data_IF_895652708778
#
_entry.id   IF_895652708778
#
_cell.length_a   1.000
_cell.length_b   1.000
_cell.length_c   1.000
_cell.angle_alpha   90.00
_cell.angle_beta   90.00
_cell.angle_gamma   90.00
#
_symmetry.space_group_name_H-M   'P 1'
#
loop_
_entity.id
_entity.type
_entity.pdbx_description
1 polymer ?
#
# COMPACT_ATOMS: atom_id res chain seq x y z
N UNK A 1 17.19 15.96 -23.28
CA UNK A 1 17.43 16.87 -22.11
C UNK A 1 17.00 15.55 -20.75
N UNK A 2 17.60 15.14 -20.34
CA UNK A 2 17.45 14.86 -18.67
C UNK A 2 16.85 15.52 -18.00
N UNK A 3 14.92 14.57 -18.23
CA UNK A 3 14.31 15.15 -17.21
C UNK A 3 14.58 14.22 -15.81
N UNK A 4 15.63 15.05 -14.70
CA UNK A 4 15.79 14.54 -13.41
C UNK A 4 14.43 14.93 -13.26
N UNK A 5 13.80 13.28 -12.41
CA UNK A 5 12.73 14.24 -11.59
C UNK A 5 12.85 14.61 -10.27
N UNK A 6 13.12 15.97 -9.42
CA UNK A 6 12.68 16.74 -8.76
C UNK A 6 11.83 16.58 -8.21
N UNK A 7 11.65 16.46 -6.35
CA UNK A 7 10.18 15.97 -5.63
C UNK A 7 9.74 17.39 -5.88
N UNK A 8 10.42 18.30 -6.17
CA UNK A 8 9.30 19.87 -6.49
C UNK A 8 8.91 19.62 -7.87
N UNK A 9 9.16 18.86 -8.72
CA UNK A 9 8.44 19.11 -10.13
C UNK A 9 7.52 17.71 -10.26
N UNK A 10 7.88 16.45 -9.53
CA UNK A 10 6.79 15.35 -8.94
C UNK A 10 5.57 16.61 -8.45
N UNK A 11 6.18 16.55 -7.14
CA UNK A 11 5.14 17.44 -6.60
C UNK A 11 4.02 18.72 -7.51
N UNK A 12 4.79 18.90 -8.46
CA UNK A 12 3.72 20.17 -9.10
C UNK A 12 2.75 19.47 -9.72
N UNK A 13 2.91 18.49 -10.87
CA UNK A 13 2.48 17.70 -11.53
C UNK A 13 1.14 16.41 -11.03
N UNK A 14 1.77 16.60 -9.55
CA UNK A 14 0.22 15.66 -8.60
C UNK A 14 -0.64 16.90 -7.88
N UNK A 15 -0.17 17.58 -7.49
CA UNK A 15 -0.91 18.73 -7.48
C UNK A 15 -1.87 19.40 -8.46
N UNK A 16 -1.46 19.66 -9.76
CA UNK A 16 -2.47 19.68 -10.87
C UNK A 16 -3.61 18.41 -10.89
N UNK A 17 -3.19 17.47 -10.84
CA UNK A 17 -4.15 16.08 -11.08
C UNK A 17 -5.06 16.10 -9.47
N UNK A 18 -4.19 16.19 -8.61
CA UNK A 18 -5.07 16.34 -7.72
C UNK A 18 -6.23 17.58 -7.74
N UNK A 19 -5.67 18.48 -8.09
CA UNK A 19 -7.26 19.58 -8.27
C UNK A 19 -8.13 18.74 -9.53
N UNK A 20 -8.10 18.28 -10.24
CA UNK A 20 -8.73 17.30 -11.20
C UNK A 20 -9.53 16.53 -10.80
N UNK A 21 -8.91 15.61 -9.45
CA UNK A 21 -9.50 14.02 -9.32
C UNK A 21 -10.67 14.71 -8.11
N UNK A 22 -10.10 16.12 -7.54
CA UNK A 22 -10.94 16.47 -5.63
C UNK A 22 -13.03 16.03 -6.41
N UNK A 23 -13.02 16.98 -7.56
CA UNK A 23 -14.51 16.87 -7.78
C UNK A 23 -15.08 15.45 -7.96
N UNK A 24 -14.51 14.24 -9.11
CA UNK A 24 -14.72 13.10 -8.97
C UNK A 24 -15.10 11.97 -7.93
N UNK A 25 -13.92 12.19 -6.78
CA UNK A 25 -13.79 11.41 -5.43
C UNK A 25 -14.96 11.17 -4.84
N UNK A 26 -16.15 11.94 -4.58
CA UNK A 26 -17.53 11.48 -3.90
C UNK A 26 -18.00 10.45 -5.00
N UNK A 27 -17.98 10.60 -5.96
CA UNK A 27 -18.61 9.52 -7.14
C UNK A 27 -17.75 8.30 -7.53
N UNK A 28 -16.71 8.35 -7.37
CA UNK A 28 -15.76 6.88 -7.30
C UNK A 28 -16.14 6.15 -5.88
N UNK A 29 -16.28 6.63 -4.62
CA UNK A 29 -16.80 6.41 -3.42
C UNK A 29 -18.45 5.96 -3.40
N UNK A 30 -19.19 6.97 -4.02
CA UNK A 30 -20.71 6.33 -4.27
C UNK A 30 -20.86 5.39 -4.84
N UNK A 31 -20.55 5.47 -6.23
CA UNK A 31 -20.93 4.42 -6.61
C UNK A 31 -19.87 3.29 -6.91
N UNK A 32 -19.03 2.91 -5.72
CA UNK A 32 -18.18 1.88 -5.79
C UNK A 32 -17.12 1.77 -6.92
N UNK A 33 -16.78 2.61 -7.61
CA UNK A 33 -16.48 2.42 -8.72
C UNK A 33 -14.82 2.71 -9.21
N UNK A 34 -14.12 1.61 -9.59
CA UNK A 34 -12.33 1.86 -9.80
C UNK A 34 -12.16 3.30 -10.50
N UNK A 35 -11.43 4.22 -10.10
CA UNK A 35 -11.29 5.36 -10.49
C UNK A 35 -10.28 5.41 -11.92
N UNK A 36 -10.74 4.46 -13.11
CA UNK A 36 -10.39 4.29 -14.14
C UNK A 36 -9.45 5.52 -14.79
N UNK A 37 -10.39 6.90 -14.70
CA UNK A 37 -10.07 7.75 -15.46
C UNK A 37 -8.95 8.62 -14.95
N UNK A 38 -8.76 8.33 -13.29
CA UNK A 38 -7.99 8.62 -12.96
C UNK A 38 -6.47 8.03 -12.77
N UNK A 39 -6.52 7.08 -13.17
CA UNK A 39 -5.13 5.98 -12.94
C UNK A 39 -4.97 6.26 -14.77
N UNK A 40 -5.47 6.43 -15.57
CA UNK A 40 -5.04 6.94 -17.06
C UNK A 40 -4.05 8.12 -16.39
N UNK A 41 -4.96 9.18 -16.28
CA UNK A 41 -4.19 10.31 -15.98
C UNK A 41 -2.89 10.45 -15.36
N UNK A 42 -3.06 9.61 -14.06
CA UNK A 42 -1.60 9.55 -13.55
C UNK A 42 -0.51 8.83 -14.58
N UNK A 43 -1.17 7.55 -15.46
CA UNK A 43 -0.03 6.95 -16.53
C UNK A 43 0.25 8.15 -17.58
N UNK A 44 -0.49 9.11 -18.25
CA UNK A 44 0.03 9.43 -18.80
C UNK A 44 0.88 11.15 -18.40
N UNK A 45 0.47 11.21 -17.19
CA UNK A 45 1.74 12.14 -16.00
C UNK A 45 3.04 11.28 -15.98
N UNK A 46 3.14 10.15 -16.27
CA UNK A 46 4.48 9.33 -16.33
C UNK A 46 4.44 9.46 -14.38
N UNK A 47 3.70 9.14 -13.29
CA UNK A 47 3.45 8.98 -12.50
C UNK A 47 3.12 7.21 -12.05
N UNK A 48 2.51 6.41 -12.65
CA UNK A 48 2.53 5.26 -12.24
C UNK A 48 3.91 4.86 -13.34
N UNK A 49 4.62 3.84 -12.16
CA UNK A 49 5.36 2.68 -12.36
C UNK A 49 6.97 3.98 -12.71
N UNK A 50 6.66 5.02 -12.15
CA UNK A 50 8.12 5.96 -11.78
C UNK A 50 8.99 5.42 -11.04
N UNK A 51 8.73 4.79 -10.80
CA UNK A 51 10.28 3.87 -9.37
C UNK A 51 10.70 2.58 -10.62
N UNK A 52 10.05 2.26 -11.60
CA UNK A 52 10.82 1.33 -12.34
C UNK A 52 11.98 2.00 -13.00
N UNK A 53 13.16 1.13 -13.28
CA UNK A 53 14.05 1.48 -13.38
C UNK A 53 14.33 1.79 -15.14
N UNK A 54 14.92 3.13 -15.44
CA UNK A 54 14.84 3.73 -17.11
C UNK A 54 15.15 2.22 -17.91
N UNK A 55 15.63 1.58 -18.02
CA UNK A 55 16.07 0.37 -18.44
C UNK A 55 14.76 -0.14 -19.18
N UNK A 56 13.79 -0.47 -18.32
CA UNK A 56 12.31 -1.03 -18.58
C UNK A 56 11.20 0.14 -18.31
N UNK A 57 12.01 1.45 -19.62
CA UNK A 57 10.69 2.53 -19.84
C UNK A 57 10.39 3.42 -18.11
N UNK A 58 10.95 2.99 -17.10
CA UNK A 58 10.62 3.98 -16.11
C UNK A 58 11.19 4.74 -15.72
N UNK A 59 11.05 5.87 -14.89
CA UNK A 59 12.05 6.90 -14.48
C UNK A 59 13.20 6.47 -13.46
N UNK A 60 13.14 5.46 -12.81
CA UNK A 60 14.06 5.21 -11.94
C UNK A 60 13.98 6.55 -10.67
N UNK A 61 12.57 6.70 -10.13
CA UNK A 61 12.72 7.98 -9.16
C UNK A 61 12.83 7.25 -8.22
N UNK A 62 13.05 7.87 -7.24
CA UNK A 62 13.17 7.53 -5.78
C UNK A 62 12.05 7.53 -4.77
N UNK A 63 11.72 6.57 -3.61
CA UNK A 63 11.05 6.58 -3.28
C UNK A 63 10.55 7.79 -2.05
N UNK A 64 11.15 9.06 -2.29
CA UNK A 64 10.96 10.06 -1.92
C UNK A 64 10.23 11.17 -2.82
N UNK A 65 10.06 11.08 -4.22
CA UNK A 65 9.36 11.25 -5.11
C UNK A 65 8.24 10.77 -4.82
N UNK A 66 8.01 9.46 -5.30
CA UNK A 66 6.45 8.80 -4.55
C UNK A 66 6.25 9.48 -3.43
N UNK A 67 6.56 9.59 -2.49
CA UNK A 67 5.92 9.79 -1.14
C UNK A 67 5.54 11.26 -1.23
N UNK A 68 6.66 11.94 -1.85
CA UNK A 68 5.67 13.73 -2.42
C UNK A 68 4.52 13.55 -3.55
N UNK A 69 4.45 12.67 -4.10
CA UNK A 69 3.41 12.64 -5.14
C UNK A 69 1.86 12.32 -4.40
N UNK A 70 2.67 11.25 -3.56
CA UNK A 70 1.03 10.58 -3.02
C UNK A 70 0.40 10.76 -2.10
N UNK A 71 1.29 11.98 -1.32
CA UNK A 71 0.79 13.29 -0.58
C UNK A 71 -0.19 13.97 -1.46
N UNK A 72 0.25 14.93 -2.62
CA UNK A 72 -0.91 15.44 -2.68
C UNK A 72 -2.13 14.87 -3.33
N UNK A 73 -1.76 13.62 -4.10
CA UNK A 73 -2.80 13.19 -4.08
C UNK A 73 -3.89 12.77 -3.32
N UNK A 74 -3.18 12.14 -2.23
CA UNK A 74 -4.21 11.61 -1.36
C UNK A 74 -4.82 12.79 -0.30
N UNK A 75 -4.38 13.96 -0.48
CA UNK A 75 -5.29 15.73 -0.18
C UNK A 75 -6.56 15.06 -1.24
N UNK A 76 -7.15 14.86 -1.88
CA UNK A 76 -8.20 14.88 -3.35
C UNK A 76 -8.92 13.85 -2.90
N UNK A 77 -8.17 12.44 -3.16
CA UNK A 77 -8.63 11.36 -3.79
C UNK A 77 -7.49 10.22 -2.65
N UNK A 78 -8.65 9.42 -1.64
CA UNK A 78 -7.51 8.82 -1.81
C UNK A 78 -7.44 7.32 -2.46
N UNK A 79 -8.64 7.18 -2.99
CA UNK A 79 -8.11 5.93 -3.86
C UNK A 79 -7.22 6.33 -5.08
N UNK A 80 -7.00 7.41 -5.70
CA UNK A 80 -5.85 7.66 -6.53
C UNK A 80 -4.45 7.54 -5.67
N UNK A 81 -4.58 7.81 -4.81
CA UNK A 81 -3.29 8.07 -3.76
C UNK A 81 -3.18 6.10 -3.56
N UNK A 82 -3.72 5.54 -3.42
CA UNK A 82 -3.64 3.85 -3.09
C UNK A 82 -3.18 3.52 -4.42
N UNK A 83 -3.76 3.25 -5.63
CA UNK A 83 -2.95 2.86 -7.25
C UNK A 83 -1.89 3.41 -6.68
N UNK A 84 -1.86 4.84 -7.25
CA UNK A 84 -0.07 5.20 -7.38
C UNK A 84 1.04 4.26 -6.35
N UNK A 85 0.41 4.84 -4.91
CA UNK A 85 1.27 3.62 -4.03
C UNK A 85 1.56 2.33 -4.34
N UNK A 86 0.56 1.57 -5.00
CA UNK A 86 0.69 -0.03 -5.61
C UNK A 86 1.15 0.00 -6.86
N UNK A 87 1.37 1.34 -7.77
CA UNK A 87 2.32 1.36 -8.96
C UNK A 87 3.90 1.59 -9.32
N UNK A 88 4.15 1.69 -7.87
CA UNK A 88 5.19 2.52 -7.48
C UNK A 88 6.13 0.95 -6.15
N UNK A 89 5.02 0.90 -5.59
CA UNK A 89 5.61 0.39 -3.95
C UNK A 89 5.31 -1.47 -4.17
N UNK A 90 5.81 -1.84 -2.90
CA UNK A 90 5.25 -3.42 -2.50
C UNK A 90 5.74 -4.03 -3.80
N UNK A 91 4.60 -4.64 -4.43
CA UNK A 91 4.67 -6.08 -5.43
C UNK A 91 5.79 -5.52 -6.77
N UNK A 92 5.56 -4.33 -7.13
CA UNK A 92 6.11 -3.76 -8.23
C UNK A 92 7.86 -3.55 -7.64
N UNK A 93 8.12 -3.30 -6.40
CA UNK A 93 8.97 -2.92 -5.90
C UNK A 93 10.03 -4.31 -5.92
N UNK A 94 9.19 -5.17 -5.33
CA UNK A 94 9.92 -7.01 -4.99
C UNK A 94 10.09 -7.52 -6.33
N UNK A 95 10.11 -7.29 -7.60
CA UNK A 95 9.74 -7.90 -8.94
C UNK A 95 10.66 -7.01 -9.49
N UNK A 96 10.80 -5.68 -9.46
CA UNK A 96 12.10 -4.85 -10.14
C UNK A 96 13.34 -5.28 -9.18
N UNK A 97 13.05 -5.61 -8.11
CA UNK A 97 14.50 -5.89 -7.26
C UNK A 97 15.05 -7.42 -8.03
N UNK A 98 14.17 -8.07 -7.66
CA UNK A 98 14.53 -9.92 -7.52
C UNK A 98 14.25 -10.60 -8.82
N UNK A 99 13.53 -9.90 -9.08
CA UNK A 99 13.17 -10.48 -10.75
C UNK A 99 13.85 -10.71 -11.58
N UNK A 100 13.83 -11.67 -12.56
CA UNK A 100 14.92 -11.62 -13.83
C UNK A 100 14.44 -10.52 -14.56
N UNK A 101 15.36 -10.37 -15.50
CA UNK A 101 15.60 -9.07 -16.77
C UNK A 101 13.89 -9.87 -17.31
N UNK A 102 13.75 -10.70 -17.89
CA UNK A 102 12.21 -11.31 -18.48
C UNK A 102 11.15 -10.90 -17.59
N UNK A 103 11.07 -11.40 -16.37
CA UNK A 103 9.99 -10.64 -15.62
C UNK A 103 9.94 -9.45 -15.58
N UNK A 104 11.17 -8.37 -14.93
CA UNK A 104 11.12 -6.96 -15.14
C UNK A 104 10.77 -6.54 -16.96
N UNK A 105 10.91 -6.99 -17.84
CA UNK A 105 10.72 -6.51 -18.93
C UNK A 105 9.20 -6.85 -19.32
N UNK A 106 8.41 -7.79 -18.55
CA UNK A 106 7.36 -8.24 -19.23
C UNK A 106 5.99 -7.69 -18.01
N UNK A 107 6.43 -6.96 -16.84
CA UNK A 107 6.02 -6.06 -15.82
C UNK A 107 5.90 -4.74 -15.89
N UNK A 108 6.84 -4.26 -16.56
CA UNK A 108 6.94 -3.23 -16.64
C UNK A 108 6.13 -2.34 -17.47
N UNK A 109 5.54 -2.74 -18.24
CA UNK A 109 4.96 -2.44 -19.49
C UNK A 109 3.18 -2.14 -19.04
N UNK A 110 3.26 -3.54 -18.46
CA UNK A 110 1.65 -3.35 -17.94
C UNK A 110 1.66 -2.26 -16.90
N UNK A 111 2.70 -1.75 -16.00
CA UNK A 111 2.35 -1.07 -14.43
C UNK A 111 1.97 0.02 -15.09
N UNK A 112 3.13 0.63 -15.97
CA UNK A 112 3.39 1.71 -16.79
C UNK A 112 2.63 2.11 -18.08
N UNK A 113 1.47 1.13 -18.62
CA UNK A 113 0.37 1.65 -18.95
C UNK A 113 -0.83 1.89 -17.80
N UNK A 114 -0.69 1.94 -16.85
CA UNK A 114 -2.07 2.52 -15.50
C UNK A 114 -2.19 1.54 -14.78
N UNK A 115 -1.85 0.33 -14.78
CA UNK A 115 -1.92 -0.63 -14.09
C UNK A 115 -1.13 -0.87 -12.73
N UNK A 116 -1.52 -1.41 -11.74
CA UNK A 116 -1.19 -1.54 -10.02
C UNK A 116 -1.10 -2.99 -10.00
N UNK A 117 0.04 -4.02 -9.32
CA UNK A 117 -0.04 -5.08 -9.11
C UNK A 117 -0.55 -5.32 -8.03
N UNK A 118 -1.67 -6.44 -7.86
CA UNK A 118 -1.98 -7.05 -6.84
C UNK A 118 -0.89 -7.44 -6.15
N UNK A 119 -0.88 -7.36 -4.46
CA UNK A 119 -0.04 -8.36 -4.09
C UNK A 119 -0.97 -9.12 -2.86
N UNK A 120 -0.60 -10.50 -3.51
CA UNK A 120 -1.51 -11.71 -2.77
C UNK A 120 -1.18 -12.51 -1.53
N UNK A 121 -1.19 -12.12 -0.50
CA UNK A 121 -0.60 -12.22 0.89
C UNK A 121 -1.63 -13.30 1.74
N UNK A 122 -2.69 -12.05 2.05
CA UNK A 122 -3.67 -12.48 3.30
C UNK A 122 -4.47 -13.59 2.28
N UNK A 123 -4.87 -14.67 3.81
CA UNK A 123 -5.62 -15.70 3.42
C UNK A 123 -6.69 -15.73 4.72
N UNK A 124 -7.94 -16.29 4.34
CA UNK A 124 -8.96 -15.79 5.71
C UNK A 124 -8.50 -16.36 6.93
N UNK A 125 -7.69 -17.35 6.96
CA UNK A 125 -6.95 -17.54 8.69
C UNK A 125 -5.81 -17.05 8.46
N UNK A 126 -4.89 -16.13 7.79
CA UNK A 126 -3.82 -15.95 7.65
C UNK A 126 -3.56 -14.63 7.16
N UNK A 127 -3.98 -13.50 8.71
CA UNK A 127 -4.16 -12.21 8.29
C UNK A 127 -2.66 -11.66 9.14
N UNK A 128 -2.61 -11.43 10.14
CA UNK A 128 -1.69 -10.99 11.31
C UNK A 128 -0.19 -12.05 11.15
N UNK A 129 -1.15 -13.38 10.87
CA UNK A 129 0.25 -14.53 11.04
C UNK A 129 0.33 -14.61 10.10
N UNK A 130 0.96 -14.48 8.60
CA UNK A 130 0.48 -14.53 7.40
C UNK A 130 1.92 -15.52 7.18
N UNK A 131 2.95 -16.38 7.72
CA UNK A 131 3.76 -17.13 7.24
C UNK A 131 2.76 -18.81 7.38
N UNK A 132 1.47 -18.50 8.40
CA UNK A 132 0.94 -19.34 8.32
C UNK A 132 0.00 -19.45 6.99
N UNK A 133 0.32 -19.08 5.95
CA UNK A 133 -0.44 -19.37 4.32
C UNK A 133 -0.68 -20.95 4.58
N UNK A 134 -2.07 -21.34 3.84
CA UNK A 134 -1.98 -22.56 3.43
C UNK A 134 -2.12 -22.44 2.25
N UNK A 135 -2.21 -21.71 1.25
CA UNK A 135 -2.05 -21.57 0.09
C UNK A 135 -0.27 -22.21 -0.89
N UNK A 136 -0.66 -23.10 -1.65
CA UNK A 136 0.56 -23.88 -2.04
C UNK A 136 0.96 -23.49 -3.52
N UNK A 137 1.71 -23.87 -3.76
CA UNK A 137 2.60 -24.06 -5.52
C UNK A 137 3.40 -25.22 -5.70
N UNK A 138 2.77 -26.45 -6.14
CA UNK A 138 3.94 -27.81 -5.88
C UNK A 138 4.42 -27.56 -7.29
N UNK A 139 5.92 -27.81 -7.19
CA UNK A 139 6.51 -28.12 -8.56
C UNK A 139 6.42 -29.76 -9.42
N UNK A 140 6.20 -29.51 -10.46
CA UNK A 140 5.69 -30.47 -11.27
C UNK A 140 6.35 -30.37 -12.68
N UNK A 141 7.48 -31.03 -13.22
CA UNK A 141 8.42 -30.37 -13.95
C UNK A 141 8.97 -29.21 -14.05
N UNK A 142 9.08 -28.54 -15.20
CA UNK A 142 9.22 -27.20 -15.00
C UNK A 142 8.20 -25.86 -14.87
N UNK A 143 7.03 -26.56 -14.25
CA UNK A 143 5.76 -25.62 -14.21
C UNK A 143 5.92 -25.51 -12.05
N UNK A 144 5.24 -24.68 -12.00
CA UNK A 144 4.34 -25.09 -10.23
C UNK A 144 2.23 -25.39 -10.37
N UNK A 145 1.90 -25.83 -9.55
CA UNK A 145 0.83 -25.72 -9.49
C UNK A 145 0.07 -25.17 -8.63
N UNK A 146 -0.60 -24.31 -8.76
CA UNK A 146 -1.06 -23.09 -7.11
C UNK A 146 -2.70 -23.83 -6.97
N UNK A 147 -2.73 -24.08 -6.27
CA UNK A 147 -3.78 -24.09 -4.98
C UNK A 147 -4.01 -23.32 -3.87
N UNK A 148 -5.31 -22.70 -3.86
CA UNK A 148 -5.24 -22.12 -2.03
C UNK A 148 -6.60 -21.30 -2.74
N UNK A 149 -6.52 -19.89 -1.33
CA UNK A 149 -7.80 -18.57 -1.58
C UNK A 149 -6.99 -17.50 -0.65
N UNK A 150 -6.81 -16.22 -1.52
CA UNK A 150 -6.36 -15.30 -0.95
C UNK A 150 -7.22 -14.39 -0.69
N UNK A 151 -7.52 -13.65 0.05
CA UNK A 151 -8.83 -12.90 0.67
C UNK A 151 -8.10 -11.36 1.09
N UNK A 152 -9.02 -10.52 1.15
CA UNK A 152 -8.60 -8.54 1.20
C UNK A 152 -7.62 -8.43 0.40
N UNK A 153 -7.58 -9.07 -1.51
CA UNK A 153 -6.65 -8.64 -1.91
C UNK A 153 -7.01 -7.44 -2.77
N UNK A 154 -6.64 -6.17 -2.44
CA UNK A 154 -6.60 -4.92 -3.36
C UNK A 154 -6.16 -4.54 -4.59
N UNK A 155 -7.49 -4.60 -5.10
CA UNK A 155 -7.30 -4.46 -6.79
C UNK A 155 -7.80 -5.97 -7.65
N UNK A 156 -8.21 -6.88 -6.77
CA UNK A 156 -8.68 -8.26 -7.13
C UNK A 156 -9.70 -8.04 -8.35
N UNK A 157 -9.29 -8.33 -9.46
CA UNK A 157 -10.22 -8.41 -10.13
C UNK A 157 -10.36 -7.25 -11.41
N UNK A 158 -9.43 -5.85 -10.90
CA UNK A 158 -8.96 -5.08 -11.68
C UNK A 158 -7.56 -4.71 -12.42
N UNK A 159 -6.65 -5.34 -11.28
CA UNK A 159 -5.57 -5.48 -11.71
C UNK A 159 -4.91 -6.72 -13.12
N UNK A 160 -4.46 -6.27 -13.79
CA UNK A 160 -3.55 -7.62 -14.58
C UNK A 160 -2.35 -8.26 -14.38
N UNK A 161 -1.64 -7.84 -13.24
CA UNK A 161 -0.67 -8.08 -12.39
C UNK A 161 -0.97 -8.21 -11.12
N UNK A 162 -0.37 -9.74 -10.71
CA UNK A 162 -0.77 -10.55 -9.60
C UNK A 162 0.77 -10.98 -9.28
N UNK A 163 1.16 -10.67 -7.77
CA UNK A 163 2.27 -10.95 -7.11
C UNK A 163 1.35 -12.11 -5.72
N UNK A 164 1.93 -13.08 -5.80
CA UNK A 164 0.79 -14.56 -5.16
C UNK A 164 1.83 -15.22 -4.72
N UNK A 165 1.81 -15.31 -3.10
CA UNK A 165 2.42 -15.49 -2.14
C UNK A 165 1.79 -16.67 -1.99
N UNK A 166 2.67 -18.02 -1.63
CA UNK A 166 3.09 -19.10 -1.29
C UNK A 166 3.49 -19.94 -1.37
N UNK A 167 3.59 -21.26 0.06
CA UNK A 167 4.22 -22.17 0.03
C UNK A 167 4.72 -23.11 -0.66
N UNK A 168 6.20 -23.06 -1.09
CA UNK A 168 6.61 -24.13 -2.25
C UNK A 168 6.54 -25.39 -1.80
N UNK A 169 6.19 -26.45 -2.41
CA UNK A 169 6.37 -27.94 -2.11
C UNK A 169 7.05 -28.47 -3.28
N UNK A 170 8.50 -29.03 -3.09
CA UNK A 170 8.69 -29.89 -4.10
C UNK A 170 8.45 -30.96 -4.63
N UNK A 171 8.68 -31.67 -5.88
CA UNK A 171 7.99 -32.61 -6.11
C UNK A 171 8.01 -33.92 -4.99
N UNK A 172 8.87 -33.98 -4.24
CA UNK A 172 8.79 -35.19 -3.13
C UNK A 172 8.13 -34.73 -2.14
N UNK A 173 7.40 -33.47 -2.23
CA UNK A 173 6.66 -33.17 -1.12
C UNK A 173 7.02 -32.03 -0.01
N UNK A 174 8.17 -31.86 -0.10
CA UNK A 174 8.66 -31.06 1.19
C UNK A 174 8.95 -29.60 0.61
N UNK A 175 8.63 -28.96 2.03
CA UNK A 175 8.28 -28.02 2.18
C UNK A 175 9.31 -26.41 1.79
N UNK A 176 9.45 -25.89 1.04
CA UNK A 176 11.14 -25.58 0.61
C UNK A 176 10.99 -24.09 1.55
N UNK A 177 9.76 -23.73 2.22
CA UNK A 177 9.49 -22.08 2.64
C UNK A 177 8.23 -21.28 1.30
N UNK A 178 8.51 -19.85 1.63
CA UNK A 178 7.30 -19.32 0.71
C UNK A 178 8.33 -18.43 -0.69
N UNK A 179 7.52 -18.52 -1.45
CA UNK A 179 8.19 -17.53 -2.78
C UNK A 179 6.75 -16.93 -3.12
N UNK A 180 7.30 -16.06 -4.82
CA UNK A 180 6.29 -15.56 -4.81
C UNK A 180 6.17 -15.71 -6.64
N UNK A 181 4.51 -15.92 -7.03
CA UNK A 181 4.52 -16.04 -8.06
C UNK A 181 4.01 -15.05 -9.21
N UNK A 182 4.08 -14.85 -10.43
CA UNK A 182 3.57 -14.23 -11.13
C UNK A 182 2.58 -14.42 -12.04
N UNK A 183 1.38 -13.73 -11.87
CA UNK A 183 0.11 -14.08 -12.60
C UNK A 183 0.05 -13.27 -13.81
N UNK A 184 -0.39 -13.13 -14.51
CA UNK A 184 -1.64 -11.86 -15.39
C UNK A 184 -2.79 -12.61 -15.44
N UNK A 185 -3.65 -11.55 -15.54
CA UNK A 185 -5.04 -11.86 -15.77
C UNK A 185 -5.59 -10.69 -16.72
N UNK A 186 -5.74 -10.80 -17.66
CA UNK A 186 -6.13 -8.92 -18.80
C UNK A 186 -7.31 -10.23 -19.09
N UNK A 187 -8.62 -9.77 -18.99
CA UNK A 187 -10.21 -10.36 -19.79
C UNK A 187 -10.07 -9.54 -21.24
N UNK A 188 -9.69 -7.87 -20.89
CA UNK A 188 -9.87 -7.34 -22.49
C UNK A 188 -9.38 -8.37 -23.34
N UNK A 189 -8.02 -8.28 -22.71
CA UNK A 189 -6.70 -8.86 -23.96
C UNK A 189 -7.00 -10.87 -23.68
N UNK A 190 -8.23 -11.15 -23.44
CA UNK A 190 -8.49 -12.66 -23.31
C UNK A 190 -7.59 -13.27 -22.63
N UNK A 191 -6.65 -12.61 -21.72
CA UNK A 191 -5.55 -13.39 -20.68
C UNK A 191 -5.98 -13.86 -19.65
N UNK A 192 -6.90 -14.85 -19.47
CA UNK A 192 -7.94 -15.69 -18.08
C UNK A 192 -6.90 -16.72 -18.29
N UNK A 193 -6.06 -17.26 -16.57
CA UNK A 193 -5.30 -18.51 -16.57
C UNK A 193 -6.63 -19.84 -15.87
N UNK A 194 -6.70 -20.47 -16.57
CA UNK A 194 -7.44 -21.31 -16.13
C UNK A 194 -7.21 -22.02 -14.39
N UNK A 195 -8.22 -22.02 -13.94
CA UNK A 195 -8.55 -22.27 -12.67
C UNK A 195 -8.06 -20.99 -11.36
N UNK A 196 -7.71 -20.07 -12.13
CA UNK A 196 -8.14 -18.61 -11.41
C UNK A 196 -9.53 -17.64 -11.28
N UNK A 197 -9.79 -17.42 -10.37
CA UNK A 197 -11.22 -17.06 -10.02
C UNK A 197 -10.98 -15.88 -9.16
N UNK A 198 -11.58 -14.67 -9.22
CA UNK A 198 -11.89 -13.62 -8.58
C UNK A 198 -13.62 -13.94 -8.14
N UNK A 199 -13.72 -14.87 -6.77
CA UNK A 199 -15.02 -15.32 -6.42
C UNK A 199 -15.74 -14.37 -5.52
N UNK A 200 -15.29 -13.21 -5.25
CA UNK A 200 -15.89 -12.10 -4.64
C UNK A 200 -14.83 -10.66 -4.26
N UNK A 201 -15.80 -9.66 -3.78
CA UNK A 201 -15.51 -8.05 -3.55
C UNK A 201 -16.20 -8.16 -2.17
N UNK A 202 -15.60 -7.76 -1.42
CA UNK A 202 -16.25 -7.12 -0.12
C UNK A 202 -16.36 -5.53 -0.11
N UNK A 203 -17.71 -5.79 0.52
CA UNK A 203 -18.19 -3.98 0.79
C UNK A 203 -17.05 -3.75 2.24
N UNK A 204 -16.46 -2.55 1.73
CA UNK A 204 -15.70 -2.17 2.67
C UNK A 204 -16.62 -0.59 3.29
N UNK A 205 -16.07 0.01 4.74
CA UNK A 205 -16.71 1.11 5.04
C UNK A 205 -16.17 2.85 4.44
N UNK A 206 -15.08 2.48 4.01
CA UNK A 206 -13.89 3.10 3.42
C UNK A 206 -13.19 2.75 1.81
N UNK A 207 -12.95 3.77 1.12
CA UNK A 207 -11.84 3.26 -0.10
C UNK A 207 -13.17 2.84 -1.22
N UNK A 208 -14.12 3.09 -0.93
CA UNK A 208 -15.34 1.92 -1.64
C UNK A 208 -14.99 2.16 -3.12
N UNK A 209 -14.48 2.48 -3.73
CA UNK A 209 -14.25 2.40 -5.07
C UNK A 209 -12.84 1.32 -5.26
N UNK A 210 -12.30 0.81 -4.38
CA UNK A 210 -10.86 -0.36 -4.00
C UNK A 210 -11.64 -1.23 -4.32
N UNK A 211 -11.43 -2.32 -4.72
CA UNK A 211 -11.78 -3.62 -4.75
C UNK A 211 -10.93 -4.53 -3.73
N UNK A 212 -11.08 -5.15 -2.52
CA UNK A 212 -10.74 -6.19 -1.57
C UNK A 212 -11.51 -7.24 -2.02
N UNK A 213 -10.77 -7.86 -3.18
CA UNK A 213 -11.29 -9.15 -2.89
C UNK A 213 -10.98 -10.57 -2.48
N UNK A 214 -11.55 -11.40 -2.73
CA UNK A 214 -11.05 -12.87 -2.47
C UNK A 214 -11.12 -13.81 -4.03
N UNK A 215 -9.99 -14.52 -3.88
CA UNK A 215 -9.25 -14.85 -5.07
C UNK A 215 -9.08 -16.48 -4.65
N UNK A 216 -9.08 -17.43 -5.67
CA UNK A 216 -9.44 -18.86 -5.52
C UNK A 216 -8.31 -19.47 -6.84
N UNK A 217 -7.83 -20.32 -6.34
CA UNK A 217 -7.07 -20.58 -7.07
C UNK A 217 -7.17 -22.12 -6.90
N UNK A 218 -7.40 -23.04 -7.98
CA UNK A 218 -7.88 -24.34 -8.71
C UNK A 218 -6.86 -24.51 -9.94
N UNK A 219 -5.71 -25.88 -9.13
CA UNK A 219 -4.51 -26.22 -10.29
C UNK A 219 -4.60 -25.62 -11.10
N UNK A 220 -4.01 -23.93 -11.19
CA UNK A 220 -3.55 -22.69 -11.60
C UNK A 220 -1.90 -22.95 -12.25
N UNK A 221 -1.81 -23.26 -13.10
CA UNK A 221 -0.19 -23.41 -13.55
C UNK A 221 0.54 -22.55 -14.02
N UNK A 222 1.36 -22.23 -13.32
CA UNK A 222 2.76 -20.88 -13.83
C UNK A 222 3.96 -21.81 -13.55
N UNK A 223 4.35 -21.18 -14.96
CA UNK A 223 5.73 -21.65 -15.50
C UNK A 223 7.14 -21.11 -14.64
N UNK A 224 7.62 -22.08 -14.49
CA UNK A 224 9.13 -21.24 -13.81
C UNK A 224 9.72 -20.39 -13.95
N UNK A 225 9.50 -19.84 -14.95
CA UNK A 225 10.22 -18.12 -15.66
C UNK A 225 9.17 -17.31 -14.76
N UNK A 226 8.00 -17.12 -14.01
CA UNK A 226 6.93 -16.49 -13.88
C UNK A 226 7.27 -17.00 -11.88
N UNK A 227 8.46 -17.51 -11.63
CA UNK A 227 8.36 -17.83 -10.07
C UNK A 227 9.44 -16.38 -9.70
N UNK A 228 8.94 -15.67 -9.06
CA UNK A 228 9.97 -14.87 -8.22
C UNK A 228 10.54 -15.17 -6.70
N UNK A 229 11.90 -15.68 -7.44
CA UNK A 229 12.81 -16.50 -6.17
C UNK A 229 13.41 -15.33 -5.43
N UNK A 230 13.42 -15.25 -4.17
CA UNK A 230 13.87 -14.30 -3.49
C UNK A 230 15.43 -14.49 -3.11
N UNK A 231 16.34 -13.52 -2.54
CA UNK A 231 17.74 -13.83 -3.08
C UNK A 231 18.23 -14.49 -2.05
N UNK A 232 17.66 -14.81 -0.70
CA UNK A 232 17.72 -16.04 0.32
C UNK A 232 16.92 -17.47 -0.07
N UNK A 233 17.15 -17.41 -1.09
CA UNK A 233 16.20 -18.76 -1.75
C UNK A 233 14.41 -18.87 -0.45
N UNK A 234 13.14 -20.32 -0.89
CA UNK A 234 12.41 -19.94 -0.36
C UNK A 234 12.05 -20.38 1.05
N UNK A 235 13.50 -20.77 1.52
CA UNK A 235 13.26 -20.91 3.42
C UNK A 235 13.38 -19.39 4.06
N UNK A 236 13.99 -18.88 3.49
CA UNK A 236 13.86 -17.26 4.16
C UNK A 236 13.35 -16.22 3.42
N UNK A 237 12.75 -17.00 2.05
CA UNK A 237 11.80 -16.12 1.16
C UNK A 237 11.02 -14.82 1.44
N UNK A 238 10.05 -15.29 2.60
CA UNK A 238 9.34 -14.24 3.06
C UNK A 238 9.88 -13.04 3.89
N UNK A 239 10.73 -13.36 4.31
CA UNK A 239 11.40 -12.23 5.18
C UNK A 239 12.51 -11.52 3.94
N UNK A 240 13.03 -11.72 2.73
CA UNK A 240 13.29 -11.00 1.80
C UNK A 240 12.03 -9.93 1.04
N UNK A 241 10.91 -10.71 0.54
CA UNK A 241 9.42 -10.40 -0.12
C UNK A 241 8.82 -9.08 1.22
N UNK A 242 8.59 -9.69 2.33
CA UNK A 242 8.86 -8.61 3.12
C UNK A 242 9.88 -7.18 3.72
N UNK A 243 10.84 -7.31 3.25
CA UNK A 243 11.58 -6.53 2.91
C UNK A 243 11.81 -5.25 1.84
N UNK A 244 11.05 -5.70 0.92
CA UNK A 244 10.45 -5.06 -0.34
C UNK A 244 9.45 -4.27 -0.01
N UNK A 245 8.46 -5.14 0.69
CA UNK A 245 7.36 -4.82 1.09
C UNK A 245 7.41 -3.39 2.04
N UNK A 246 8.52 -3.29 2.89
CA UNK A 246 8.96 -1.94 3.57
C UNK A 246 8.28 -0.33 2.79
N UNK A 247 8.80 -0.78 1.68
CA UNK A 247 8.00 0.66 0.55
C UNK A 247 6.54 0.66 0.69
N UNK A 248 5.94 -0.25 0.49
CA UNK A 248 4.28 -0.30 0.87
C UNK A 248 3.59 0.23 2.42
N UNK A 249 4.70 0.06 3.41
CA UNK A 249 4.18 0.23 4.40
C UNK A 249 4.51 2.07 4.57
N UNK A 250 5.41 2.70 3.77
CA UNK A 250 5.82 3.99 3.75
C UNK A 250 4.98 4.72 2.94
N UNK A 251 4.25 3.76 2.05
CA UNK A 251 3.00 4.76 0.82
C UNK A 251 1.95 4.68 2.00
N UNK A 252 1.46 3.45 1.96
CA UNK A 252 0.45 3.40 2.80
C UNK A 252 0.25 4.37 4.41
N UNK A 253 1.08 4.73 4.59
CA UNK A 253 1.81 6.06 5.88
C UNK A 253 1.93 7.44 5.40
N UNK A 254 1.74 7.51 4.28
CA UNK A 254 2.03 8.63 3.40
C UNK A 254 0.51 8.49 2.52
N UNK A 255 -0.26 8.12 2.35
CA UNK A 255 -1.97 7.96 2.42
C UNK A 255 -2.56 8.65 3.16
N UNK A 256 -2.29 7.94 4.08
CA UNK A 256 -3.16 8.52 5.34
C UNK A 256 -2.54 9.49 5.83
N UNK A 257 -1.37 9.97 5.95
CA UNK A 257 -0.59 12.04 6.48
C UNK A 257 -1.49 12.18 4.84
N UNK A 258 -1.23 12.00 4.40
CA UNK A 258 -1.95 13.00 2.73
C UNK A 258 -3.63 13.37 2.98
N UNK A 259 -4.22 12.45 3.57
CA UNK A 259 -5.77 12.21 3.60
C UNK A 259 -5.97 13.02 4.39
N UNK A 260 -5.07 13.07 5.78
CA UNK A 260 -5.16 14.10 6.93
C UNK A 260 -4.89 15.53 6.97
N UNK A 261 -3.56 15.35 5.75
CA UNK A 261 -3.05 16.72 5.30
C UNK A 261 -4.54 17.71 4.50
N UNK A 262 -5.45 17.53 3.87
CA UNK A 262 -6.02 17.68 2.91
C UNK A 262 -7.39 17.74 3.93
N UNK A 263 -7.27 17.15 5.21
CA UNK A 263 -8.51 17.61 6.41
C UNK A 263 -8.46 18.40 6.71
N UNK A 264 -7.00 18.77 7.15
CA UNK A 264 -6.25 20.26 7.93
C UNK A 264 -6.89 21.23 7.23
N UNK A 265 -6.20 20.93 5.61
CA UNK A 265 -6.65 22.22 4.53
C UNK A 265 -8.05 22.75 4.89
N UNK A 266 -8.74 21.82 4.50
CA UNK A 266 -10.69 21.92 4.91
C UNK A 266 -10.75 22.86 5.99
N UNK A 267 -10.51 22.32 7.37
CA UNK A 267 -10.71 23.18 8.67
C UNK A 267 -9.95 24.43 8.49
N UNK A 268 -8.82 24.72 8.09
CA UNK A 268 -8.42 25.35 8.16
C UNK A 268 -9.22 26.92 7.66
N UNK A 269 -9.97 26.36 6.14
CA UNK A 269 -10.64 27.45 5.36
C UNK A 269 -12.20 27.48 6.18
N UNK A 270 -12.50 26.42 6.70
CA UNK A 270 -13.95 26.49 7.48
C UNK A 270 -14.34 27.21 8.84
N UNK A 271 -12.59 27.29 9.52
CA UNK A 271 -12.23 27.96 10.51
C UNK A 271 -12.29 29.56 10.18
N UNK A 272 -11.95 30.09 8.69
CA UNK A 272 -12.26 31.44 8.91
C UNK A 272 -13.27 31.57 8.48
N UNK A 273 -14.31 31.03 7.42
CA UNK A 273 -15.28 31.74 6.99
C UNK A 273 -16.47 31.39 7.48
N UNK A 274 -16.61 30.71 8.37
CA UNK A 274 -17.90 30.27 9.17
C UNK A 274 -18.20 31.06 10.51
N UNK A 275 -18.97 31.72 10.92
CA UNK A 275 -19.25 32.48 12.01
C UNK A 275 -20.34 31.84 13.10
N UNK A 276 -20.06 31.85 14.19
CA UNK A 276 -20.96 31.22 15.12
C UNK A 276 -20.74 32.14 16.47
N UNK A 277 -21.82 33.13 17.25
CA UNK A 277 -21.63 33.76 18.51
C UNK A 277 -21.18 35.33 17.98
N UNK A 278 -21.80 35.53 16.52
CA UNK A 278 -20.98 36.55 16.09
C UNK A 278 -19.72 37.15 15.78
N UNK A 279 -18.85 35.97 15.45
CA UNK A 279 -17.53 36.30 14.97
C UNK A 279 -16.97 35.17 14.24
N UNK A 280 -16.28 34.56 13.75
CA UNK A 280 -15.21 33.26 13.17
C UNK A 280 -14.60 32.52 13.82
N UNK A 281 -15.33 31.21 13.45
CA UNK A 281 -14.67 30.16 14.59
C UNK A 281 -13.17 30.39 14.67
N UNK A 282 -12.67 30.54 13.93
CA UNK A 282 -10.96 30.81 14.06
C UNK A 282 -10.70 31.80 15.58
N UNK A 283 -11.39 32.70 16.07
CA UNK A 283 -11.21 33.79 17.01
C UNK A 283 -11.85 32.85 18.54
N UNK A 284 -12.05 30.85 18.60
CA UNK A 284 -12.03 30.94 19.42
C UNK A 284 -10.94 29.77 19.93
N UNK A 285 -10.23 30.09 21.01
CA UNK A 285 -9.05 29.28 21.61
C UNK A 285 -9.22 27.90 21.40
N UNK A 286 -10.20 27.26 21.99
CA UNK A 286 -10.31 25.46 21.91
C UNK A 286 -10.00 25.15 20.95
N UNK A 287 -10.37 25.80 19.53
CA UNK A 287 -10.76 25.54 18.17
C UNK A 287 -9.06 25.81 17.78
N UNK A 288 -8.53 26.72 18.18
CA UNK A 288 -7.01 27.25 17.80
C UNK A 288 -5.96 26.23 17.83
N UNK A 289 -5.84 25.75 19.51
CA UNK A 289 -5.06 24.56 20.17
C UNK A 289 -5.82 23.30 19.19
N UNK A 290 -7.10 22.53 19.02
CA UNK A 290 -7.02 21.47 18.31
C UNK A 290 -6.41 21.57 16.72
N UNK A 291 -6.66 22.95 16.08
CA UNK A 291 -5.75 22.74 14.73
C UNK A 291 -4.26 23.38 14.85
N UNK A 292 -3.81 22.96 16.00
CA UNK A 292 -2.13 23.47 16.22
C UNK A 292 -1.73 22.15 16.55
N UNK A 293 -2.70 21.16 16.88
CA UNK A 293 -2.22 19.66 17.59
C UNK A 293 -2.27 19.14 15.86
N UNK A 294 -3.59 19.54 15.18
CA UNK A 294 -3.94 18.73 13.72
C UNK A 294 -2.24 18.73 12.80
N UNK A 295 -2.04 20.35 13.15
CA UNK A 295 -0.73 20.69 12.12
C UNK A 295 0.55 19.87 12.99
N UNK A 296 0.82 20.04 14.14
CA UNK A 296 1.83 19.07 14.44
C UNK A 296 1.95 18.22 14.33
N UNK A 297 0.86 17.14 14.49
CA UNK A 297 0.78 15.58 13.64
C UNK A 297 0.84 15.38 12.73
N UNK A 298 0.57 16.34 11.45
CA UNK A 298 0.35 16.24 9.91
C UNK A 298 2.25 16.34 9.96
N UNK A 299 2.72 17.24 10.55
CA UNK A 299 3.98 17.66 9.61
C UNK A 299 4.66 16.60 10.35
N UNK A 300 4.98 15.98 11.46
CA UNK A 300 5.61 15.20 12.31
C UNK A 300 5.65 13.70 11.46
N UNK A 301 4.47 13.42 10.99
CA UNK A 301 3.80 12.34 10.26
C UNK A 301 4.71 12.44 8.75
N UNK A 302 4.78 13.72 8.00
CA UNK A 302 5.25 13.70 7.17
C UNK A 302 6.70 13.88 7.16
N UNK A 303 7.37 14.12 8.38
CA UNK A 303 8.98 14.22 8.36
C UNK A 303 9.38 12.88 8.49
N UNK A 304 8.50 11.84 9.29
CA UNK A 304 8.92 10.42 9.59
C UNK A 304 8.78 9.86 8.22
N UNK A 305 7.97 9.78 7.44
CA UNK A 305 7.50 9.56 6.11
C UNK A 305 9.08 9.32 5.38
N UNK A 306 9.19 10.96 5.14
CA UNK A 306 10.24 11.10 4.28
C UNK A 306 11.63 10.88 4.91
N UNK A 307 11.75 10.67 6.28
CA UNK A 307 13.03 10.26 7.07
C UNK A 307 13.47 8.51 6.29
N UNK A 308 11.61 7.48 6.57
CA UNK A 308 11.93 6.08 6.11
C UNK A 308 12.00 6.34 4.96
N UNK A 309 11.29 7.36 3.47
CA UNK A 309 11.32 6.91 1.98
C UNK A 309 12.91 6.79 1.71
N UNK A 310 13.69 7.98 2.24
CA UNK A 310 15.33 8.11 1.85
C UNK A 310 15.77 7.11 2.62
N UNK A 311 15.26 6.42 3.66
CA UNK A 311 16.31 5.21 4.50
C UNK A 311 16.96 4.30 3.76
N UNK A 312 17.77 3.22 4.11
CA UNK A 312 17.88 2.14 3.01
C UNK A 312 18.08 0.86 4.56
N UNK A 313 17.71 -0.04 4.41
CA UNK A 313 17.94 -1.78 5.00
C UNK A 313 19.28 -1.57 5.53
N UNK A 314 19.30 -2.72 6.37
CA UNK A 314 20.88 -3.36 6.12
C UNK A 314 21.09 -3.63 5.25
N UNK A 315 22.80 -4.07 4.98
CA UNK A 315 23.58 -4.50 3.73
C UNK A 315 23.33 -4.21 2.66
N UNK A 316 22.78 -3.11 2.33
CA UNK A 316 22.90 -2.08 1.12
C UNK A 316 21.40 -2.61 0.63
N UNK A 317 20.78 -2.84 1.48
CA UNK A 317 19.09 -3.16 1.20
C UNK A 317 18.57 -1.86 -0.41
N UNK A 318 18.01 -1.71 -0.95
CA UNK A 318 17.48 -0.39 -1.76
C UNK A 318 16.22 -0.32 -0.56
N UNK A 319 15.53 -0.72 -0.28
CA UNK A 319 14.47 -0.79 0.33
C UNK A 319 14.49 0.37 1.32
N UNK A 320 13.22 0.76 2.11
CA UNK A 320 13.14 1.65 3.40
C UNK A 320 13.97 0.59 4.93
N UNK A 321 14.47 1.27 5.48
CA UNK A 321 14.66 0.63 6.31
C UNK A 321 13.33 -0.02 7.45
N UNK A 322 13.62 -1.36 7.88
CA UNK A 322 12.27 -1.79 8.76
C UNK A 322 11.52 -1.08 9.75
N UNK A 323 12.44 -0.65 10.69
CA UNK A 323 12.08 0.09 11.52
C UNK A 323 11.68 1.73 11.62
N UNK A 324 12.18 2.33 10.54
CA UNK A 324 11.56 3.54 10.31
C UNK A 324 10.23 3.54 9.55
N UNK A 325 10.37 2.38 9.02
CA UNK A 325 8.81 2.06 7.78
C UNK A 325 7.65 1.99 8.92
N UNK A 326 7.89 1.24 9.92
CA UNK A 326 7.19 0.55 10.70
C UNK A 326 6.24 1.59 11.69
N UNK A 327 7.85 2.36 12.44
CA UNK A 327 7.22 3.49 12.81
C UNK A 327 6.76 4.60 12.25
N UNK A 328 7.65 5.34 10.99
CA UNK A 328 6.54 6.20 10.59
C UNK A 328 5.14 5.50 10.30
N UNK A 329 4.59 4.77 9.56
CA UNK A 329 3.41 4.19 9.57
C UNK A 329 2.11 4.01 10.63
N UNK A 330 2.79 3.06 11.79
CA UNK A 330 2.53 3.09 12.90
C UNK A 330 1.43 4.64 13.36
N UNK A 331 2.83 5.45 13.48
CA UNK A 331 2.39 6.76 13.75
C UNK A 331 1.58 7.81 13.03
N UNK A 332 1.67 7.67 11.35
CA UNK A 332 0.88 8.49 10.70
C UNK A 332 -0.41 7.74 10.70
N UNK A 333 -0.56 7.00 10.48
CA UNK A 333 -2.09 6.17 10.60
C UNK A 333 -2.91 6.39 11.83
N UNK A 334 -2.26 6.15 12.67
CA UNK A 334 -2.99 6.97 14.31
C UNK A 334 -3.37 8.22 14.28
N UNK A 335 -2.48 8.89 13.82
CA UNK A 335 -2.57 10.48 13.75
C UNK A 335 -3.51 11.05 12.50
N UNK A 336 -3.78 10.27 11.22
CA UNK A 336 -4.42 10.63 10.71
C UNK A 336 -5.90 10.17 10.63
N UNK A 337 -6.22 9.39 11.79
CA UNK A 337 -7.58 9.09 11.98
C UNK A 337 -7.73 10.17 13.12
N UNK A 338 -7.34 10.73 13.71
CA UNK A 338 -7.54 12.03 14.89
C UNK A 338 -7.29 13.17 14.47
N UNK A 339 -6.65 13.58 13.46
CA UNK A 339 -6.75 14.57 12.41
C UNK A 339 -7.81 14.65 12.25
N UNK A 340 -8.30 13.48 10.85
CA UNK A 340 -9.64 13.87 10.07
C UNK A 340 -10.96 13.82 10.94
N UNK A 341 -10.85 13.43 12.48
CA UNK A 341 -11.54 13.04 13.48
C UNK A 341 -12.16 14.40 13.75
N UNK A 342 -11.10 15.31 13.98
CA UNK A 342 -11.10 17.07 14.68
C UNK A 342 -11.43 17.78 13.48
N UNK A 343 -11.03 17.39 12.11
CA UNK A 343 -11.67 18.44 10.95
C UNK A 343 -13.01 17.89 11.23
N UNK A 344 -13.55 17.28 11.15
CA UNK A 344 -15.21 16.58 11.26
C UNK A 344 -15.75 16.86 12.06
N UNK A 345 -15.27 17.19 13.40
CA UNK A 345 -15.90 18.09 14.89
C UNK A 345 -15.49 19.46 14.74
N UNK A 346 -15.11 19.80 14.05
CA UNK A 346 -14.84 21.43 13.61
C UNK A 346 -15.93 21.62 12.54
N UNK A 347 -16.07 20.54 11.55
CA UNK A 347 -17.54 21.44 10.76
C UNK A 347 -18.74 21.01 11.37
N UNK A 348 -18.93 20.30 12.10
CA UNK A 348 -19.88 19.88 13.08
C UNK A 348 -21.06 18.88 11.82
N UNK A 349 -22.20 19.55 12.31
CA UNK A 349 -23.02 18.41 11.50
C UNK A 349 -22.81 18.82 9.84
N UNK A 350 -21.98 19.45 9.24
CA UNK A 350 -22.01 19.64 7.98
C UNK A 350 -20.56 18.53 7.39
N UNK A 351 -19.68 18.29 8.38
CA UNK A 351 -18.57 17.19 8.54
C UNK A 351 -19.53 16.32 8.59
N UNK A 352 -20.23 15.53 8.84
CA UNK A 352 -21.27 14.36 8.99
C UNK A 352 -22.05 14.13 7.89
N UNK A 353 -22.15 15.10 7.22
CA UNK A 353 -23.12 14.92 5.86
C UNK A 353 -21.94 14.66 5.04
N UNK A 354 -22.49 14.23 3.61
CA UNK A 354 -21.88 14.00 2.40
C UNK A 354 -21.94 14.51 1.23
N UNK A 355 -22.13 16.04 2.11
CA UNK A 355 -21.33 17.42 0.87
C UNK A 355 -20.30 17.66 0.98
N UNK A 356 -19.97 17.47 2.05
CA UNK A 356 -18.02 17.75 2.61
C UNK A 356 -17.35 16.27 2.39
N UNK A 357 -16.07 16.71 2.04
CA UNK A 357 -15.41 15.43 1.81
C UNK A 357 -15.15 14.77 3.30
N UNK A 358 -15.28 14.91 3.99
CA UNK A 358 -14.89 14.88 5.48
C UNK A 358 -15.33 13.62 5.88
N UNK A 359 -16.35 13.30 5.60
CA UNK A 359 -17.52 12.09 6.49
C UNK A 359 -16.32 10.73 5.37
N UNK A 360 -16.55 10.58 3.94
CA UNK A 360 -15.03 9.82 3.38
C UNK A 360 -13.86 9.71 3.49
N UNK A 361 -13.62 10.92 4.01
CA UNK A 361 -11.77 11.26 4.42
C UNK A 361 -11.82 10.49 5.78
N UNK A 362 -13.06 10.24 7.09
CA UNK A 362 -12.75 9.37 8.23
C UNK A 362 -13.28 7.90 7.90
N UNK A 363 -13.85 7.50 6.82
CA UNK A 363 -14.17 6.04 6.60
C UNK A 363 -12.76 5.50 5.58
N UNK A 364 -12.39 6.66 4.98
CA UNK A 364 -11.06 5.99 4.11
C UNK A 364 -9.53 5.43 5.24
N UNK A 365 -9.61 6.74 5.80
CA UNK A 365 -8.31 6.85 7.01
C UNK A 365 -8.38 5.52 7.60
N UNK A 366 -9.55 5.13 8.01
CA UNK A 366 -9.31 4.28 9.16
C UNK A 366 -8.92 2.74 8.54
N UNK A 367 -8.94 2.63 7.18
CA UNK A 367 -7.86 1.50 6.55
C UNK A 367 -6.74 1.59 7.36
N UNK A 368 -6.37 2.40 6.84
CA UNK A 368 -4.42 2.94 7.23
C UNK A 368 -3.89 1.99 8.64
N UNK A 369 -5.07 1.54 9.68
CA UNK A 369 -4.36 0.99 10.73
C UNK A 369 -4.48 -0.62 10.70
N UNK A 370 -5.05 -0.87 9.71
CA UNK A 370 -5.03 -2.15 9.63
C UNK A 370 -4.59 -2.81 8.12
N UNK A 371 -4.52 -2.43 7.29
CA UNK A 371 -3.95 -2.87 6.27
C UNK A 371 -2.10 -2.85 6.32
N UNK A 372 -1.24 -3.49 5.72
CA UNK A 372 -0.12 -3.01 5.00
C UNK A 372 0.54 -3.33 7.00
N UNK A 373 0.41 -4.56 7.16
CA UNK A 373 0.81 -4.67 8.77
C UNK A 373 -0.01 -3.72 9.83
N UNK A 374 -0.86 -4.54 10.65
CA UNK A 374 -1.72 -3.56 11.79
C UNK A 374 -0.68 -2.69 12.57
N UNK A 375 -0.97 -1.32 12.76
CA UNK A 375 -0.48 -0.70 13.74
C UNK A 375 0.18 -1.29 15.00
N UNK A 376 -0.30 -2.62 15.41
CA UNK A 376 -0.16 -3.01 16.81
C UNK A 376 0.95 -4.32 16.32
N UNK A 377 0.79 -4.94 15.01
CA UNK A 377 2.28 -5.80 14.69
C UNK A 377 3.09 -5.08 14.28
N UNK A 378 3.42 -3.39 13.42
CA UNK A 378 4.03 -2.49 13.44
C UNK A 378 5.22 -2.35 14.77
N UNK A 379 4.14 -2.00 15.61
CA UNK A 379 4.24 -1.47 17.56
C UNK A 379 5.71 -2.69 17.87
N UNK A 380 4.89 -3.99 17.84
CA UNK A 380 5.65 -5.15 18.16
C UNK A 380 7.14 -5.01 17.30
N UNK A 381 6.97 -5.01 16.53
CA UNK A 381 8.29 -5.44 15.57
C UNK A 381 9.42 -3.91 16.07
N UNK A 382 8.92 -2.53 16.59
CA UNK A 382 9.53 -1.75 16.90
C UNK A 382 9.54 -1.63 18.27
N UNK A 383 8.91 -2.61 19.07
CA UNK A 383 9.51 -2.84 20.39
C UNK A 383 10.51 -3.70 20.79
N UNK A 384 10.24 -5.33 19.84
CA UNK A 384 11.55 -6.48 19.85
C UNK A 384 12.82 -5.52 19.48
N UNK A 385 12.87 -4.43 18.76
CA UNK A 385 14.35 -3.78 17.74
C UNK A 385 14.66 -3.10 19.30
N UNK A 386 13.80 -2.47 19.82
CA UNK A 386 14.22 -1.43 21.13
C UNK A 386 14.62 -2.00 22.30
N UNK A 387 14.20 -3.25 22.28
CA UNK A 387 14.16 -4.15 23.71
C UNK A 387 15.46 -5.31 23.17
N UNK A 388 16.22 -5.31 21.87
CA UNK A 388 17.43 -6.66 21.62
C UNK A 388 16.52 -7.87 21.56
N UNK A 389 15.41 -8.18 21.47
CA UNK A 389 14.24 -9.36 21.88
C UNK A 389 13.98 -10.03 20.54
N UNK A 390 13.79 -11.00 19.94
CA UNK A 390 12.90 -11.56 19.07
C UNK A 390 11.38 -11.56 19.49
N UNK A 391 10.65 -10.96 18.85
CA UNK A 391 9.00 -10.81 18.62
C UNK A 391 7.98 -11.77 17.60
N UNK A 392 8.72 -13.23 17.74
CA UNK A 392 8.46 -14.24 16.50
C UNK A 392 6.47 -13.64 16.69
N UNK A 393 6.14 -13.88 15.11
CA UNK A 393 4.97 -13.56 14.74
C UNK A 393 4.34 -14.52 14.17
N UNK A 394 4.43 -15.70 14.83
CA UNK A 394 4.39 -17.13 14.25
C UNK A 394 3.98 -18.03 15.41
N UNK A 395 2.67 -19.26 15.33
CA UNK A 395 1.87 -19.79 15.63
C UNK A 395 2.53 -20.10 17.00
N UNK A 396 3.82 -20.97 16.91
CA UNK A 396 5.03 -21.59 18.03
C UNK A 396 6.24 -21.10 18.61
N UNK A 397 5.92 -19.39 17.43
CA UNK A 397 7.49 -18.87 17.71
C UNK A 397 8.35 -18.38 18.89
N UNK A 398 6.93 -18.36 20.14
CA UNK A 398 7.96 -18.16 21.65
C UNK A 398 8.39 -19.70 21.73
N UNK A 399 7.20 -20.61 21.87
CA UNK A 399 7.95 -22.07 22.22
C UNK A 399 9.07 -22.09 21.66
N UNK A 400 9.61 -22.12 20.22
CA UNK A 400 10.28 -22.34 19.29
C UNK A 400 11.71 -21.30 19.94
N UNK A 401 11.97 -20.51 20.36
CA UNK A 401 12.86 -19.40 21.03
C UNK A 401 13.05 -19.47 22.54
N UNK A 402 12.35 -20.32 23.01
CA UNK A 402 12.58 -21.09 24.59
C UNK A 402 13.05 -22.18 24.64
N UNK A 403 13.08 -22.61 23.39
CA UNK A 403 14.07 -23.97 23.21
C UNK A 403 15.08 -23.57 22.85
N UNK A 404 15.03 -22.78 22.04
CA UNK A 404 16.66 -22.28 22.15
C UNK A 404 17.66 -21.61 22.97
N UNK A 405 17.18 -21.37 24.14
CA UNK A 405 17.65 -20.38 24.87
C UNK A 405 17.92 -21.49 26.28
N UNK A 406 18.01 -22.47 26.09
CA UNK A 406 18.00 -23.80 26.77
C UNK A 406 19.05 -24.60 26.63
N UNK A 407 19.86 -23.88 25.25
CA UNK A 407 21.35 -24.69 24.62
C UNK A 407 22.07 -23.75 24.92
#
# INVERSE_FOLDING_TARGET
MEHISSPEATRAIARDLATKFAPRAAEWDRTRTYCWQNAAEMADAGLMGMTIPKEFGGKGASYLDVVVAVEEIAKACTLSARILVEANMGGISALMAYGTDAQRAFAAPIVLAGDKPAICITEPDAGSAATEMTTTARKVGTSYILNGRKHWITGGGVSKLYVIFARVIDEDGADLGIGAFILQHDPAAKIEPKGFTVAGRERTMGLCGMPEAELVFQDVVIEEDMVLVPPSGFRRGFADLMNAYNSQRVGAGTIAMGVAAGALDHAKRYLKDRHQFGRPLAEFQGLQWMLSDMDAGVHASRLMLQEAATSRGPNGSQFPDMMMAARAKAFASETAIKVVDNALQIFGARGYGDKEPLERMYRDVRMFTIGGGTAQILKTQVAGHLLGIKTPQTRNGYARLAEKTKD
#
